data_IF_858401971740
#
_entry.id   IF_858401971740
#
_cell.length_a   1.000
_cell.length_b   1.000
_cell.length_c   1.000
_cell.angle_alpha   90.00
_cell.angle_beta   90.00
_cell.angle_gamma   90.00
#
_symmetry.space_group_name_H-M   'P 1'
#
loop_
_entity.id
_entity.type
_entity.pdbx_description
1 polymer ?
#
# COMPACT_ATOMS: atom_id res chain seq x y z
N UNK A 1 5.04 19.88 3.12
CA UNK A 1 4.59 19.05 2.50
C UNK A 1 4.89 18.52 1.51
N UNK A 2 4.72 18.09 0.43
CA UNK A 2 5.28 17.85 -0.90
C UNK A 2 3.84 18.46 -2.18
N UNK A 3 4.16 19.32 -2.72
CA UNK A 3 3.63 20.25 -3.50
C UNK A 3 2.50 19.70 -4.06
N UNK A 4 3.33 18.40 -4.96
CA UNK A 4 2.38 17.69 -5.71
C UNK A 4 0.89 17.02 -4.96
N UNK A 5 1.38 16.43 -4.11
CA UNK A 5 0.30 16.21 -3.18
C UNK A 5 -0.14 16.96 -1.51
N UNK A 6 0.01 18.01 -1.51
CA UNK A 6 -0.37 19.32 -0.47
C UNK A 6 -1.80 19.65 -0.36
N UNK A 7 -2.84 19.05 -1.58
CA UNK A 7 -4.43 19.69 -0.73
C UNK A 7 -4.61 18.13 -0.28
N UNK A 8 -4.32 17.19 -1.13
CA UNK A 8 -4.34 16.34 -0.13
C UNK A 8 -4.29 15.49 1.44
N UNK A 9 -2.77 16.19 1.47
CA UNK A 9 -2.09 16.30 2.81
C UNK A 9 -2.60 16.54 3.83
N UNK A 10 -3.12 18.43 3.53
CA UNK A 10 -3.71 19.30 4.08
C UNK A 10 -5.59 18.98 4.72
N UNK A 11 -6.22 18.12 3.89
CA UNK A 11 -7.54 17.67 4.08
C UNK A 11 -7.63 16.19 4.78
N UNK A 12 -6.68 15.86 5.03
CA UNK A 12 -6.64 14.67 5.70
C UNK A 12 -5.76 14.76 7.40
N UNK A 13 -5.01 15.87 7.37
CA UNK A 13 -4.29 16.52 8.51
C UNK A 13 -5.15 17.11 9.47
N UNK A 14 -6.44 18.11 7.95
CA UNK A 14 -7.63 18.35 8.96
C UNK A 14 -8.96 17.58 9.33
N UNK A 15 -9.13 16.27 8.98
CA UNK A 15 -9.67 15.88 9.14
C UNK A 15 -9.24 15.03 11.02
N UNK A 16 -7.86 14.86 10.72
CA UNK A 16 -7.51 13.92 12.32
C UNK A 16 -7.62 14.89 13.35
N UNK A 17 -7.23 16.65 12.85
CA UNK A 17 -7.40 17.71 13.99
C UNK A 17 -8.83 17.71 14.15
N UNK A 18 -9.53 17.50 13.32
CA UNK A 18 -11.38 17.88 13.68
C UNK A 18 -12.03 16.44 14.82
N UNK A 19 -11.14 15.56 14.56
CA UNK A 19 -11.38 13.81 15.81
C UNK A 19 -11.05 14.30 16.79
N UNK A 20 -8.99 14.77 16.90
CA UNK A 20 -8.87 15.43 18.27
C UNK A 20 -9.92 16.62 18.88
N UNK A 21 -10.65 17.48 18.31
CA UNK A 21 -10.88 18.76 18.72
C UNK A 21 -12.26 17.88 19.05
N UNK A 22 -12.93 17.06 18.36
CA UNK A 22 -14.18 16.42 19.11
C UNK A 22 -14.21 15.16 19.80
N UNK A 23 -12.66 14.76 20.44
CA UNK A 23 -12.40 14.51 21.68
C UNK A 23 -12.61 14.70 22.99
N UNK A 24 -11.43 16.38 22.43
CA UNK A 24 -11.45 17.12 23.54
C UNK A 24 -13.19 18.24 24.46
N UNK A 25 -13.86 18.34 23.44
CA UNK A 25 -14.71 19.01 23.56
C UNK A 25 -16.34 18.30 23.98
N UNK A 26 -16.14 17.02 22.94
CA UNK A 26 -17.68 15.87 23.36
C UNK A 26 -17.45 14.56 23.83
N UNK A 27 -15.88 14.62 24.24
CA UNK A 27 -15.74 13.44 25.00
C UNK A 27 -15.94 11.83 23.84
N UNK A 28 -15.90 12.35 22.42
CA UNK A 28 -16.46 11.36 21.56
C UNK A 28 -14.98 10.30 21.72
N UNK A 29 -15.32 8.98 21.41
CA UNK A 29 -14.59 8.12 21.08
C UNK A 29 -13.93 7.92 20.04
N UNK A 30 -13.09 9.13 18.74
CA UNK A 30 -13.40 9.22 17.66
C UNK A 30 -11.73 8.41 17.65
N UNK A 31 -11.38 8.02 16.48
CA UNK A 31 -9.56 7.52 16.70
C UNK A 31 -8.92 7.85 14.71
N UNK A 32 -7.74 8.18 15.22
CA UNK A 32 -7.42 8.20 14.03
C UNK A 32 -6.39 7.26 13.39
N UNK A 33 -6.76 6.73 12.23
CA UNK A 33 -5.62 5.47 11.87
C UNK A 33 -4.94 6.16 10.96
N UNK A 34 -3.62 5.97 10.20
CA UNK A 34 -2.96 5.63 8.94
C UNK A 34 -2.37 4.66 8.78
N UNK A 35 -2.85 4.31 7.35
CA UNK A 35 -2.38 2.93 6.97
C UNK A 35 -1.26 3.34 6.12
N UNK A 36 -0.15 2.47 5.80
CA UNK A 36 0.56 1.95 4.57
C UNK A 36 -0.39 2.14 3.70
N UNK A 37 1.20 1.61 2.63
CA UNK A 37 0.01 1.50 0.73
C UNK A 37 -0.54 0.57 1.19
N UNK A 38 -2.12 0.27 0.37
CA UNK A 38 -3.15 -0.47 0.27
C UNK A 38 -3.24 -1.10 -0.96
N UNK A 39 -3.23 -2.49 -1.30
CA UNK A 39 -3.90 -3.44 -2.22
C UNK A 39 -4.70 -4.69 -2.11
N UNK A 40 -5.39 -4.91 -2.26
CA UNK A 40 -6.66 -5.64 -2.00
C UNK A 40 -7.72 -6.15 -3.58
N UNK A 41 -8.32 -7.00 -3.32
CA UNK A 41 -9.69 -6.99 -4.19
C UNK A 41 -10.28 -5.69 -5.01
N UNK A 42 -10.98 -5.55 -5.52
CA UNK A 42 -11.47 -4.59 -6.34
C UNK A 42 -10.28 -3.00 -6.51
N UNK A 43 -9.26 -3.18 -6.45
CA UNK A 43 -8.33 -2.08 -6.62
C UNK A 43 -8.16 -1.71 -8.19
N UNK A 44 -7.83 -0.54 -8.21
CA UNK A 44 -7.71 0.58 -9.68
C UNK A 44 -6.49 -0.05 -10.20
N UNK A 45 -6.88 -0.70 -11.32
CA UNK A 45 -5.53 -1.17 -12.35
C UNK A 45 -5.10 -0.36 -13.31
N UNK A 46 -5.70 0.56 -13.45
CA UNK A 46 -5.34 1.93 -14.43
C UNK A 46 -4.07 2.10 -14.50
N UNK A 47 -3.47 2.18 -15.86
CA UNK A 47 -2.06 2.08 -16.08
C UNK A 47 -1.71 3.34 -16.07
N UNK A 48 -2.03 4.44 -15.64
CA UNK A 48 -1.94 5.77 -15.58
C UNK A 48 -2.79 6.47 -14.19
N UNK A 49 -3.40 5.83 -13.92
CA UNK A 49 -3.87 6.50 -12.22
C UNK A 49 -3.76 5.29 -10.73
N UNK A 50 -3.60 4.69 -11.19
CA UNK A 50 -3.48 3.27 -9.90
C UNK A 50 -2.38 3.43 -9.50
N UNK A 51 -2.33 2.71 -8.11
CA UNK A 51 -0.93 2.83 -7.18
C UNK A 51 0.30 1.70 -8.23
N UNK A 52 1.20 1.54 -7.41
CA UNK A 52 2.41 0.82 -8.74
C UNK A 52 2.31 -0.55 -8.18
N UNK A 53 1.67 -1.32 -7.31
CA UNK A 53 1.13 -2.72 -6.83
C UNK A 53 0.44 -3.44 -8.13
N UNK A 54 -0.50 -2.58 -8.41
CA UNK A 54 -1.68 -2.68 -9.01
C UNK A 54 -1.43 -2.60 -10.98
N UNK A 55 -0.83 -1.77 -11.04
CA UNK A 55 -0.42 -1.23 -12.13
C UNK A 55 0.97 -2.35 -12.76
N UNK A 56 1.66 -2.47 -11.92
CA UNK A 56 2.46 -3.69 -11.88
C UNK A 56 2.23 -5.49 -12.64
N UNK A 57 0.75 -5.28 -11.51
CA UNK A 57 -0.08 -6.89 -11.70
C UNK A 57 -0.11 -6.70 -13.27
N UNK A 58 -0.86 -5.58 -13.47
CA UNK A 58 -1.52 -5.57 -14.85
C UNK A 58 -0.65 -5.21 -15.66
N UNK A 59 0.53 -4.88 -16.25
CA UNK A 59 1.67 -4.64 -16.93
C UNK A 59 1.98 -6.33 -17.59
N UNK A 60 2.72 -7.11 -16.40
CA UNK A 60 3.05 -7.94 -16.63
C UNK A 60 1.92 -9.03 -16.92
N UNK A 61 0.54 -9.16 -16.71
CA UNK A 61 -0.51 -10.30 -17.08
C UNK A 61 -0.59 -9.73 -18.79
N UNK A 62 -0.77 -8.44 -19.24
CA UNK A 62 -1.10 -7.85 -20.48
C UNK A 62 0.54 -8.41 -21.14
N UNK A 63 1.51 -7.93 -20.79
CA UNK A 63 2.60 -8.64 -21.47
C UNK A 63 2.94 -10.28 -21.74
N UNK A 64 2.60 -10.83 -20.56
CA UNK A 64 2.60 -12.10 -20.92
C UNK A 64 1.55 -12.58 -21.84
N UNK A 65 0.06 -12.28 -21.87
CA UNK A 65 -0.80 -12.64 -22.71
C UNK A 65 -0.77 -11.95 -24.41
N UNK A 66 -0.09 -11.11 -24.46
CA UNK A 66 0.61 -10.46 -25.83
C UNK A 66 1.83 -11.18 -25.93
N UNK A 67 2.85 -12.20 -25.45
CA UNK A 67 3.42 -12.66 -25.36
C UNK A 67 5.10 -11.41 -25.83
N UNK A 68 4.91 -10.67 -24.86
CA UNK A 68 5.31 -8.95 -25.03
C UNK A 68 7.25 -9.42 -24.84
N UNK A 69 8.07 -9.11 -25.32
CA UNK A 69 9.56 -9.46 -25.05
C UNK A 69 9.85 -9.15 -23.58
N UNK A 70 9.19 -7.78 -23.24
CA UNK A 70 9.64 -7.06 -21.99
C UNK A 70 8.81 -6.13 -21.47
N UNK A 71 8.61 -5.75 -20.67
CA UNK A 71 8.21 -5.03 -19.55
C UNK A 71 8.68 -3.71 -18.83
N UNK A 72 8.70 -2.15 -19.35
CA UNK A 72 8.88 -1.43 -19.14
C UNK A 72 8.62 -0.52 -17.73
N UNK A 73 9.11 -0.43 -16.67
CA UNK A 73 8.80 0.36 -15.44
C UNK A 73 9.79 1.26 -15.16
N UNK A 74 9.05 2.05 -14.17
CA UNK A 74 9.42 3.76 -14.21
C UNK A 74 10.75 3.69 -12.97
N UNK A 75 11.24 4.71 -13.02
CA UNK A 75 12.39 4.56 -12.28
C UNK A 75 13.37 3.88 -12.20
N UNK A 76 14.39 3.54 -10.87
CA UNK A 76 15.39 2.38 -11.05
C UNK A 76 14.91 1.62 -10.43
N UNK A 77 13.83 1.75 -9.87
CA UNK A 77 13.32 0.29 -8.96
C UNK A 77 13.99 0.16 -7.13
N UNK A 78 14.94 1.32 -7.01
CA UNK A 78 15.48 1.07 -5.63
C UNK A 78 14.82 1.86 -4.83
N UNK A 79 13.51 2.49 -4.62
CA UNK A 79 12.79 2.96 -3.68
C UNK A 79 12.22 1.75 -2.93
N UNK A 80 12.15 1.67 -1.17
CA UNK A 80 11.26 0.99 -0.62
C UNK A 80 10.15 1.45 -0.39
N UNK A 81 8.84 0.54 -0.31
CA UNK A 81 7.51 0.92 0.15
C UNK A 81 7.08 -0.68 1.07
N UNK A 82 6.42 -0.02 2.00
CA UNK A 82 5.56 -0.73 3.00
C UNK A 82 4.20 -1.14 2.04
N UNK A 83 3.83 -2.41 2.15
CA UNK A 83 2.31 -2.85 1.96
C UNK A 83 1.59 -3.70 2.90
N UNK A 84 0.18 -3.41 2.51
CA UNK A 84 -0.55 -4.07 3.84
C UNK A 84 -2.20 -4.42 2.77
N UNK A 85 -2.23 -5.34 2.78
CA UNK A 85 -3.80 -6.20 2.25
C UNK A 85 -5.03 -5.68 3.28
N UNK A 86 -5.76 -4.99 2.28
CA UNK A 86 -7.12 -3.87 2.54
C UNK A 86 -7.57 -5.21 3.46
N UNK A 87 -7.92 -6.06 3.49
CA UNK A 87 -8.90 -7.20 4.46
C UNK A 87 -7.98 -7.04 5.66
N UNK A 88 -6.79 -7.01 5.95
CA UNK A 88 -5.97 -6.82 6.79
C UNK A 88 -6.46 -5.46 7.78
N UNK A 89 -6.42 -4.44 6.59
CA UNK A 89 -6.55 -2.93 7.34
C UNK A 89 -8.35 -3.18 7.77
N UNK A 90 -8.89 -3.89 6.96
CA UNK A 90 -10.44 -3.85 7.53
C UNK A 90 -10.14 -4.46 8.73
N UNK A 91 -9.80 -5.42 9.04
CA UNK A 91 -9.51 -6.32 10.37
C UNK A 91 -8.55 -5.55 11.36
N UNK A 92 -7.86 -4.68 11.12
CA UNK A 92 -7.40 -4.00 11.77
C UNK A 92 -7.79 -2.21 12.21
N UNK A 93 -9.06 -2.18 11.58
CA UNK A 93 -9.88 -0.93 12.12
C UNK A 93 -10.94 -1.62 12.88
N UNK A 94 -11.50 -2.89 12.43
CA UNK A 94 -12.32 -3.46 14.13
C UNK A 94 -11.32 -4.22 14.70
N UNK A 95 -10.83 -4.19 14.92
CA UNK A 95 -9.68 -4.19 16.30
C UNK A 95 -9.67 -3.57 17.10
N UNK A 96 -9.09 -2.38 16.45
CA UNK A 96 -9.37 -0.90 17.26
C UNK A 96 -10.17 0.02 17.63
N UNK A 97 -11.77 -0.31 16.71
CA UNK A 97 -12.69 -0.28 17.31
C UNK A 97 -12.95 -0.48 18.58
N UNK A 98 -12.99 -1.80 18.55
CA UNK A 98 -12.98 -2.32 19.82
C UNK A 98 -12.47 -2.49 21.46
N UNK A 99 -11.03 -2.26 21.15
CA UNK A 99 -9.87 -2.12 21.96
C UNK A 99 -9.08 -1.06 22.10
N UNK A 100 -9.44 -0.36 21.53
CA UNK A 100 -8.64 1.30 21.45
C UNK A 100 -9.09 2.72 22.07
N UNK A 101 -8.82 3.43 22.95
CA UNK A 101 -9.86 4.76 23.04
C UNK A 101 -8.56 5.91 23.15
N UNK A 102 -7.14 6.04 22.70
CA UNK A 102 -6.89 7.10 23.06
C UNK A 102 -6.37 8.18 21.79
N UNK A 103 -6.06 9.50 22.30
CA UNK A 103 -5.98 10.16 21.41
C UNK A 103 -4.78 10.34 20.36
N UNK A 104 -4.44 10.87 19.67
CA UNK A 104 -3.51 11.10 18.59
C UNK A 104 -3.87 10.20 17.16
N UNK A 105 -2.57 9.66 16.74
CA UNK A 105 -2.75 8.57 15.63
C UNK A 105 -1.59 7.31 15.94
N UNK A 106 -2.90 5.98 15.53
CA UNK A 106 -1.94 4.84 15.33
C UNK A 106 -2.02 3.99 13.97
N UNK A 107 -0.50 4.16 13.41
CA UNK A 107 0.06 3.41 12.36
C UNK A 107 -0.48 2.34 12.04
N UNK A 108 -1.32 1.88 10.84
CA UNK A 108 -1.63 0.12 10.70
C UNK A 108 -0.31 0.00 9.39
N UNK A 109 0.17 -1.12 9.84
CA UNK A 109 1.40 -1.47 8.57
C UNK A 109 1.90 -2.92 9.31
N UNK A 110 2.45 -3.54 8.24
CA UNK A 110 3.19 -4.41 8.06
C UNK A 110 4.21 -4.39 9.52
N UNK A 111 5.26 -2.99 8.95
CA UNK A 111 6.49 -2.87 9.50
C UNK A 111 7.89 -3.31 8.68
N UNK A 112 7.15 -3.55 7.72
CA UNK A 112 8.20 -4.71 6.09
C UNK A 112 8.10 -3.45 5.12
N UNK A 113 9.23 -3.46 4.75
CA UNK A 113 9.51 -2.70 3.55
C UNK A 113 9.64 -4.03 2.12
N UNK A 114 9.46 -3.31 1.47
CA UNK A 114 10.07 -4.49 -0.12
C UNK A 114 11.20 -3.64 -1.44
N UNK A 115 12.08 -3.40 -2.21
CA UNK A 115 12.37 -2.51 -2.71
C UNK A 115 11.36 -2.94 -4.19
N UNK A 116 11.09 -1.45 -4.61
CA UNK A 116 10.14 -1.75 -6.35
C UNK A 116 10.38 -3.05 -7.16
N UNK A 117 11.80 -2.87 -6.76
CA UNK A 117 12.55 -4.19 -7.75
C UNK A 117 11.89 -5.30 -7.76
N UNK A 118 12.54 -5.69 -6.05
CA UNK A 118 12.05 -6.83 -5.62
C UNK A 118 10.45 -7.50 -5.91
N UNK A 119 9.53 -5.88 -5.75
CA UNK A 119 8.24 -6.35 -5.98
C UNK A 119 7.90 -7.02 -6.94
N UNK A 120 8.32 -6.06 -8.39
CA UNK A 120 8.02 -6.42 -9.81
C UNK A 120 9.13 -7.80 -9.83
N UNK A 121 9.82 -8.43 -9.50
CA UNK A 121 9.98 -9.76 -9.60
C UNK A 121 9.04 -10.11 -8.91
N UNK A 122 8.69 -10.32 -7.33
CA UNK A 122 7.78 -11.21 -7.03
C UNK A 122 6.44 -11.42 -7.99
N UNK A 123 5.49 -10.09 -8.39
CA UNK A 123 4.81 -9.90 -8.83
C UNK A 123 5.38 -10.70 -10.44
N UNK A 124 6.23 -10.51 -11.32
CA UNK A 124 6.56 -11.18 -12.44
C UNK A 124 6.67 -12.86 -11.89
N UNK A 125 6.80 -13.02 -11.06
CA UNK A 125 6.70 -14.73 -10.99
C UNK A 125 5.54 -15.32 -11.11
N UNK A 126 4.76 -14.40 -9.96
CA UNK A 126 3.60 -14.83 -9.78
C UNK A 126 2.77 -14.76 -11.20
N UNK A 127 2.97 -13.90 -11.85
CA UNK A 127 1.85 -13.61 -13.35
C UNK A 127 3.07 -14.85 -13.94
N UNK A 128 3.51 -15.56 -13.94
CA UNK A 128 4.67 -16.51 -14.94
C UNK A 128 4.86 -15.39 -16.20
N UNK A 129 5.57 -14.24 -16.34
CA UNK A 129 5.50 -13.91 -17.20
C UNK A 129 7.43 -13.78 -17.61
N UNK A 130 7.77 -14.89 -19.06
CA UNK A 130 9.14 -14.71 -18.81
C UNK A 130 10.02 -14.54 -19.28
N UNK A 131 9.78 -12.38 -20.19
CA UNK A 131 10.33 -11.57 -20.83
C UNK A 131 10.84 -10.69 -19.90
N UNK A 132 11.81 -9.68 -20.60
CA UNK A 132 12.54 -8.99 -19.37
C UNK A 132 11.94 -8.01 -18.59
N UNK A 133 12.45 -7.40 -17.34
CA UNK A 133 11.87 -6.52 -17.07
C UNK A 133 13.07 -4.87 -17.46
N UNK A 134 12.93 -3.91 -18.11
CA UNK A 134 13.18 -3.04 -18.62
C UNK A 134 13.40 -1.66 -17.71
N UNK A 135 13.97 -1.07 -16.69
CA UNK A 135 13.93 0.14 -15.88
C UNK A 135 14.14 1.09 -16.65
N UNK A 136 13.08 2.46 -16.53
CA UNK A 136 13.15 3.72 -17.06
C UNK A 136 13.57 4.33 -16.32
N UNK A 137 14.72 4.70 -15.84
CA UNK A 137 15.80 5.47 -15.27
C UNK A 137 15.39 7.26 -15.64
N UNK A 138 14.97 7.63 -17.11
CA UNK A 138 14.40 8.74 -17.16
C UNK A 138 13.33 9.40 -16.26
N UNK A 139 12.59 8.62 -15.98
CA UNK A 139 11.66 8.84 -14.84
C UNK A 139 11.87 8.65 -13.24
N UNK A 140 11.63 9.88 -12.89
CA UNK A 140 11.82 10.11 -11.65
C UNK A 140 11.92 8.99 -10.20
N UNK A 141 12.49 8.25 -9.23
CA UNK A 141 12.07 7.82 -8.33
C UNK A 141 11.21 8.82 -7.54
N UNK A 142 10.26 8.21 -6.89
CA UNK A 142 9.51 8.21 -5.49
C UNK A 142 10.39 8.87 -4.37
N UNK A 143 9.57 9.28 -3.10
CA UNK A 143 10.48 9.20 -1.76
C UNK A 143 11.37 7.77 -1.62
N UNK A 144 12.62 8.08 -0.97
CA UNK A 144 13.42 6.68 -0.93
C UNK A 144 13.18 5.62 -0.40
N UNK A 145 12.52 5.67 0.80
CA UNK A 145 12.02 4.64 2.11
C UNK A 145 10.51 5.08 2.53
N UNK A 146 9.20 4.62 2.48
CA UNK A 146 8.58 4.69 3.25
C UNK A 146 7.83 3.46 4.32
N UNK A 147 8.18 3.47 5.36
CA UNK A 147 8.09 2.49 6.57
C UNK A 147 7.56 2.95 7.63
N UNK A 148 6.18 2.32 7.87
CA UNK A 148 5.48 2.84 9.40
C UNK A 148 6.33 2.32 10.84
N UNK A 149 6.56 2.94 11.11
CA UNK A 149 6.42 2.30 13.20
C UNK A 149 5.28 1.80 13.85
N UNK A 150 5.08 0.12 13.38
CA UNK A 150 4.09 0.04 13.75
C UNK A 150 4.30 -0.79 15.33
N UNK A 151 4.83 -0.56 16.14
CA UNK A 151 4.70 -0.88 17.43
C UNK A 151 3.92 -0.37 18.71
N UNK A 152 3.10 0.39 18.19
CA UNK A 152 1.94 0.70 18.74
C UNK A 152 0.91 -0.63 19.06
N UNK A 153 0.61 -0.49 17.47
CA UNK A 153 -0.06 -1.18 17.29
C UNK A 153 0.22 -2.82 17.41
N UNK A 154 1.45 -3.46 17.41
CA UNK A 154 1.52 -4.90 17.85
C UNK A 154 1.38 -4.89 19.29
N UNK A 155 1.66 -3.74 19.98
CA UNK A 155 1.87 -3.91 21.24
C UNK A 155 0.46 -4.02 22.06
N UNK A 156 -0.52 -3.73 21.13
CA UNK A 156 -1.70 -3.94 21.86
C UNK A 156 -2.44 -5.35 21.38
N UNK A 157 -1.68 -6.25 20.80
CA UNK A 157 -1.60 -7.08 20.27
C UNK A 157 -1.93 -7.87 18.78
N UNK A 158 -2.69 -6.88 18.37
CA UNK A 158 -2.90 -6.89 16.56
C UNK A 158 -2.10 -7.53 15.54
N UNK A 159 -2.17 -8.03 15.00
CA UNK A 159 -0.74 -8.69 13.66
C UNK A 159 -1.77 -8.60 12.55
N UNK A 160 -0.76 -8.42 11.45
CA UNK A 160 -1.65 -8.80 10.14
C UNK A 160 -1.39 -10.48 9.22
N UNK A 161 -2.01 -10.91 8.63
CA UNK A 161 -2.27 -12.17 8.47
C UNK A 161 -2.16 -12.65 7.20
N UNK A 162 -2.52 -11.66 5.78
CA UNK A 162 -1.71 -11.49 4.99
C UNK A 162 -0.35 -11.48 4.20
N UNK A 163 0.87 -12.56 4.34
CA UNK A 163 1.92 -11.83 3.80
C UNK A 163 1.64 -11.38 2.21
N UNK A 164 2.83 -10.80 1.70
CA UNK A 164 2.36 -9.83 0.38
C UNK A 164 2.46 -10.75 -0.22
N UNK A 165 3.03 -11.91 -0.77
CA UNK A 165 3.74 -12.47 -2.03
C UNK A 165 2.15 -13.70 -1.66
N UNK A 166 1.10 -14.02 -0.97
CA UNK A 166 0.11 -14.63 -0.72
C UNK A 166 -0.98 -13.72 -0.85
N UNK A 167 -1.29 -12.34 -0.81
CA UNK A 167 -2.28 -11.66 -0.95
C UNK A 167 -1.99 -11.09 -2.80
N UNK A 168 -0.92 -10.73 -3.08
CA UNK A 168 -0.66 -10.72 -4.58
C UNK A 168 -0.97 -11.85 -5.16
N UNK A 169 -1.00 -13.27 -5.16
CA UNK A 169 -1.51 -14.36 -5.81
C UNK A 169 -2.89 -14.01 -5.94
N UNK A 170 -3.41 -13.51 -4.35
CA UNK A 170 -4.80 -14.11 -4.51
C UNK A 170 -5.52 -13.22 -4.88
N UNK A 171 -5.42 -11.68 -5.27
CA UNK A 171 -5.93 -10.37 -6.39
C UNK A 171 -5.35 -10.85 -7.59
N UNK A 172 -4.51 -11.76 -8.27
CA UNK A 172 -3.89 -11.79 -9.13
C UNK A 172 -5.28 -12.78 -10.15
N UNK A 173 -5.51 -13.80 -9.38
CA UNK A 173 -6.40 -14.96 -9.26
C UNK A 173 -7.95 -14.75 -9.34
N UNK A 174 -8.25 -13.47 -8.48
CA UNK A 174 -9.38 -13.42 -8.67
C UNK A 174 -9.80 -11.94 -9.36
N UNK A 175 -8.87 -11.39 -10.29
CA UNK A 175 -8.56 -10.28 -10.80
C UNK A 175 -8.75 -10.79 -12.79
N UNK A 176 -7.71 -11.89 -13.12
CA UNK A 176 -7.50 -11.72 -14.09
C UNK A 176 -7.37 -13.39 -14.52
N UNK A 177 -7.52 -14.48 -13.53
CA UNK A 177 -8.13 -16.04 -13.54
C UNK A 177 -9.44 -16.42 -13.64
#
# INVERSE_FOLDING_TARGET
MEPTNEPYAIAKIAGIKMCDAYRSQYNCNFISVMPTNLYGTNDNYDLEKSHVLPAMIRKFHEAKVNNDPAVTLWGTGSPMREFLNADDMADACFFLMNTYNEPGLINIGTGKDITIKDLAQTIKEIVGFEGETIWDSSRPDGTPRKLMDVNKLTGLGWKYSIELEEGIKQVYNEKFL
#
